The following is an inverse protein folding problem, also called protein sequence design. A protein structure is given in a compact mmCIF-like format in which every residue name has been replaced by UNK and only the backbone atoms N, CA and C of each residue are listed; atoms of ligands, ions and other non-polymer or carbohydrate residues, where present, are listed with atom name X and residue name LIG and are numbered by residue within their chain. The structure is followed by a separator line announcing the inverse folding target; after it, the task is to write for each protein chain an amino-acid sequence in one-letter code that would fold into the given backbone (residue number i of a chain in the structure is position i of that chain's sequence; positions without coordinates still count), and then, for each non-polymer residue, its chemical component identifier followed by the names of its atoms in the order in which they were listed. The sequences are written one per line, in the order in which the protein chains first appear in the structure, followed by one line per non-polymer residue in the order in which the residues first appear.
data_IF_821022815403
#
_entry.id   IF_821022815403
#
_cell.length_a   1.000
_cell.length_b   1.000
_cell.length_c   1.000
_cell.angle_alpha   90.00
_cell.angle_beta   90.00
_cell.angle_gamma   90.00
#
_symmetry.space_group_name_H-M   'P 1'
#
loop_
_entity.id
_entity.type
_entity.pdbx_description
1 polymer ?
#
# COMPACT_ATOMS: atom_id res chain seq x y z
N UNK A 1 26.26 42.14 28.01
CA UNK A 1 25.30 41.20 28.60
C UNK A 1 24.86 40.44 26.83
N UNK A 2 25.32 39.14 26.64
CA UNK A 2 25.19 38.49 25.28
C UNK A 2 24.05 37.89 25.80
N UNK A 3 23.29 38.20 24.62
CA UNK A 3 22.18 37.02 23.92
C UNK A 3 22.56 35.80 23.28
N UNK A 4 21.85 34.65 24.20
CA UNK A 4 22.83 33.71 23.83
C UNK A 4 20.74 32.95 23.54
N UNK A 5 20.43 33.38 22.27
CA UNK A 5 18.83 33.00 21.75
C UNK A 5 19.56 31.91 20.80
N UNK A 6 18.71 30.61 21.15
CA UNK A 6 17.63 29.97 21.26
C UNK A 6 18.78 29.20 19.43
N UNK A 7 19.36 28.03 20.34
CA UNK A 7 19.78 26.72 19.48
C UNK A 7 18.89 25.88 19.44
N UNK A 8 18.24 25.54 20.94
CA UNK A 8 17.79 24.95 20.85
C UNK A 8 16.30 24.10 20.33
N UNK A 9 15.03 24.69 19.72
CA UNK A 9 14.02 25.24 19.73
C UNK A 9 13.42 24.47 17.76
N UNK A 10 14.39 23.90 17.18
CA UNK A 10 14.47 23.67 15.78
C UNK A 10 14.53 22.10 15.38
N UNK A 11 14.72 21.30 16.85
CA UNK A 11 15.65 20.22 17.21
C UNK A 11 13.92 18.94 17.40
N UNK A 12 12.96 19.86 17.93
CA UNK A 12 11.49 18.85 18.09
C UNK A 12 10.51 19.28 16.95
N UNK A 13 10.98 20.05 16.14
CA UNK A 13 9.38 20.10 14.72
C UNK A 13 9.81 18.90 14.10
N UNK A 14 11.01 18.29 14.24
CA UNK A 14 10.76 17.08 12.70
C UNK A 14 10.42 15.83 13.54
N UNK A 15 9.80 15.87 14.29
CA UNK A 15 9.28 14.38 15.30
C UNK A 15 7.56 14.46 15.29
N UNK A 16 7.09 15.25 14.40
CA UNK A 16 5.43 15.25 14.38
C UNK A 16 5.31 15.28 12.76
N UNK A 17 5.98 15.15 12.10
CA UNK A 17 5.72 14.68 10.56
C UNK A 17 5.60 12.59 11.04
N UNK A 18 4.56 12.77 11.12
CA UNK A 18 3.87 10.75 11.45
C UNK A 18 3.73 10.77 10.01
N UNK A 19 4.02 9.63 9.53
CA UNK A 19 3.58 8.96 8.10
C UNK A 19 2.21 8.47 8.42
N UNK A 20 1.13 9.19 7.89
CA UNK A 20 0.08 9.06 8.10
C UNK A 20 -0.44 8.07 7.18
N UNK A 21 0.05 6.74 7.34
CA UNK A 21 -0.03 5.58 6.24
C UNK A 21 -1.26 4.90 7.01
N UNK A 22 -2.95 6.00 6.84
CA UNK A 22 -4.26 5.17 6.86
C UNK A 22 -4.23 3.81 6.05
N UNK A 23 -4.27 2.64 6.68
CA UNK A 23 -4.77 1.56 6.65
C UNK A 23 -6.10 1.37 5.91
N UNK A 24 -5.83 1.23 4.58
CA UNK A 24 -7.92 1.53 4.18
C UNK A 24 -7.95 0.05 4.72
N UNK A 25 -8.55 0.15 5.29
CA UNK A 25 -9.98 -1.19 5.47
C UNK A 25 -10.67 -1.62 4.77
N UNK A 26 -11.14 -2.94 4.24
CA UNK A 26 -11.31 -3.55 3.33
C UNK A 26 -12.86 -3.40 3.95
N UNK A 27 -13.84 -2.59 3.29
CA UNK A 27 -15.10 -2.82 3.60
C UNK A 27 -16.20 -3.53 2.75
N UNK A 28 -16.70 -4.75 3.28
CA UNK A 28 -17.26 -5.69 2.38
C UNK A 28 -18.51 -4.82 1.85
N UNK A 29 -19.39 -4.27 3.19
CA UNK A 29 -20.12 -2.96 2.71
C UNK A 29 -20.42 -1.98 2.04
N UNK A 30 -19.12 -1.89 1.29
CA UNK A 30 -18.75 -0.99 -0.36
C UNK A 30 -19.54 -1.57 -1.46
N UNK A 31 -19.23 -2.80 -1.68
CA UNK A 31 -19.28 -3.76 -2.79
C UNK A 31 -21.04 -4.06 -2.90
N UNK A 32 -21.55 -4.37 -1.40
CA UNK A 32 -22.80 -4.51 -1.40
C UNK A 32 -23.61 -2.91 -1.54
N UNK A 33 -22.88 -2.06 -2.22
CA UNK A 33 -23.90 -0.71 -2.38
C UNK A 33 -23.41 -0.46 -4.43
N UNK A 34 -22.54 -1.29 -4.92
CA UNK A 34 -22.14 -1.31 -6.62
C UNK A 34 -23.03 -1.76 -7.04
N UNK A 35 -23.14 -1.30 -8.54
CA UNK A 35 -24.07 -2.37 -9.92
C UNK A 35 -22.99 -3.25 -10.38
N UNK A 36 -23.17 -3.79 -11.60
CA UNK A 36 -22.49 -4.80 -12.05
C UNK A 36 -21.44 -4.26 -12.59
N UNK A 37 -21.64 -2.93 -13.88
CA UNK A 37 -20.56 -2.30 -14.07
C UNK A 37 -19.48 -1.70 -13.55
N UNK A 38 -19.75 -1.22 -12.44
CA UNK A 38 -18.86 -1.03 -11.35
C UNK A 38 -18.12 -1.55 -10.66
N UNK A 39 -18.95 -3.32 -10.20
CA UNK A 39 -17.94 -4.22 -9.38
C UNK A 39 -17.15 -4.93 -10.68
N UNK A 40 -17.47 -5.05 -11.90
CA UNK A 40 -16.80 -5.39 -12.94
C UNK A 40 -15.56 -4.39 -12.95
N UNK A 41 -15.72 -3.26 -12.97
CA UNK A 41 -14.39 -2.29 -13.19
C UNK A 41 -13.71 -1.88 -12.21
N UNK A 42 -14.47 -2.22 -10.58
CA UNK A 42 -13.44 -2.69 -9.71
C UNK A 42 -12.52 -3.84 -9.49
N UNK A 43 -13.46 -4.56 -10.12
CA UNK A 43 -12.68 -5.98 -10.43
C UNK A 43 -11.18 -5.72 -11.23
N UNK A 44 -10.85 -4.98 -12.05
CA UNK A 44 -10.20 -4.24 -13.16
C UNK A 44 -9.01 -3.55 -12.46
N UNK A 45 -9.50 -2.53 -11.92
CA UNK A 45 -8.55 -1.90 -11.39
C UNK A 45 -8.12 -2.51 -10.03
N UNK A 46 -8.35 -3.31 -9.10
CA UNK A 46 -7.94 -4.00 -8.19
C UNK A 46 -6.66 -4.66 -9.02
N UNK A 47 -7.26 -5.46 -9.67
CA UNK A 47 -5.98 -6.43 -10.39
C UNK A 47 -5.34 -5.48 -11.17
N UNK A 48 -5.14 -4.34 -11.40
CA UNK A 48 -4.09 -3.55 -11.97
C UNK A 48 -3.22 -2.71 -10.89
N UNK A 49 -3.89 -2.76 -10.16
CA UNK A 49 -3.03 -2.01 -8.86
C UNK A 49 -2.36 -3.72 -8.41
N UNK A 50 -2.90 -4.48 -8.46
CA UNK A 50 -2.11 -5.86 -8.03
C UNK A 50 -0.59 -6.10 -8.78
N UNK A 51 -0.94 -5.42 -9.69
CA UNK A 51 0.29 -6.10 -11.16
C UNK A 51 1.35 -4.97 -10.56
N UNK A 52 0.78 -3.33 -10.28
CA UNK A 52 1.55 -2.67 -10.41
C UNK A 52 2.40 -2.51 -9.07
N UNK A 53 1.53 -2.95 -7.59
CA UNK A 53 2.30 -3.50 -6.74
C UNK A 53 3.44 -4.50 -6.71
N UNK A 54 3.22 -5.78 -7.41
CA UNK A 54 3.80 -6.69 -7.88
C UNK A 54 5.17 -6.79 -8.31
N UNK A 55 5.44 -5.17 -9.54
CA UNK A 55 6.28 -4.93 -10.14
C UNK A 55 7.04 -3.84 -9.49
N UNK A 56 6.53 -3.44 -8.85
CA UNK A 56 7.09 -2.20 -7.68
C UNK A 56 7.67 -3.29 -6.35
N UNK A 57 7.35 -4.13 -6.06
CA UNK A 57 8.13 -5.06 -5.09
C UNK A 57 9.16 -5.86 -5.84
N UNK A 58 9.12 -6.33 -7.24
CA UNK A 58 10.12 -6.75 -8.00
C UNK A 58 11.10 -5.95 -8.53
N UNK A 59 10.88 -4.39 -8.03
CA UNK A 59 11.84 -3.52 -8.50
C UNK A 59 12.93 -3.32 -7.14
N UNK A 60 11.62 -3.35 -6.11
CA UNK A 60 12.58 -2.98 -4.51
C UNK A 60 13.50 -4.45 -4.65
N UNK A 61 13.46 -5.81 -4.75
CA UNK A 61 13.98 -6.67 -4.05
C UNK A 61 15.02 -6.84 -5.48
N UNK A 62 15.34 -6.81 -6.65
CA UNK A 62 16.13 -6.89 -7.51
C UNK A 62 17.21 -5.13 -7.54
N UNK A 63 17.14 -4.65 -6.60
CA UNK A 63 17.68 -3.30 -6.18
C UNK A 63 18.81 -3.50 -6.10
N UNK A 64 19.62 -2.96 -6.62
CA UNK A 64 21.35 -3.08 -5.65
C UNK A 64 21.75 -2.82 -4.85
N UNK A 65 22.16 -3.02 -3.38
CA UNK A 65 22.32 -2.36 -2.48
C UNK A 65 24.38 -2.26 -1.73
N UNK A 66 24.59 -1.27 -2.08
CA UNK A 66 26.29 -1.18 -2.12
C UNK A 66 26.57 -1.66 -0.86
N UNK A 67 27.61 -2.21 -0.76
CA UNK A 67 28.30 -2.94 0.16
C UNK A 67 28.69 -2.11 1.65
N UNK A 68 28.99 -1.03 1.31
CA UNK A 68 29.32 0.45 2.08
C UNK A 68 27.92 1.14 3.22
N UNK A 69 26.66 0.29 2.45
CA UNK A 69 26.05 1.14 3.04
C UNK A 69 25.11 0.05 4.51
N UNK A 70 25.79 0.24 5.30
CA UNK A 70 25.47 -0.93 6.74
C UNK A 70 23.78 -1.03 6.57
N UNK A 71 23.41 -2.27 6.92
CA UNK A 71 22.02 -2.36 7.11
C UNK A 71 21.09 -2.33 6.14
N UNK A 72 21.65 -2.01 4.49
CA UNK A 72 20.90 -1.53 3.45
C UNK A 72 19.79 -3.00 2.18
N UNK A 73 20.99 -4.07 2.76
CA UNK A 73 19.89 -5.08 2.66
C UNK A 73 18.64 -5.38 3.60
N UNK A 74 18.77 -5.37 4.88
CA UNK A 74 17.90 -5.39 5.86
C UNK A 74 16.78 -4.31 5.14
N UNK A 75 17.20 -2.97 5.07
CA UNK A 75 15.87 -1.84 4.59
C UNK A 75 15.26 -2.67 3.52
N UNK A 76 16.20 -3.04 2.35
CA UNK A 76 15.57 -3.70 0.90
C UNK A 76 14.43 -4.77 1.20
N UNK A 77 14.92 -5.79 2.12
CA UNK A 77 13.82 -7.09 2.87
C UNK A 77 12.67 -6.41 3.34
N UNK A 78 13.00 -5.19 3.97
CA UNK A 78 11.46 -4.69 4.77
C UNK A 78 11.01 -3.88 3.99
N UNK A 79 11.46 -3.07 3.14
CA UNK A 79 10.13 -2.94 1.92
C UNK A 79 9.61 -3.78 1.01
N UNK A 80 10.91 -4.91 0.61
CA UNK A 80 9.86 -5.84 -0.41
C UNK A 80 9.13 -6.76 0.62
N UNK A 81 9.00 -6.70 1.82
CA UNK A 81 7.87 -8.15 2.68
C UNK A 81 6.54 -6.44 2.64
N UNK A 82 6.70 -5.49 3.01
CA UNK A 82 6.11 -4.52 3.26
C UNK A 82 4.96 -4.08 1.60
N UNK A 83 5.71 -4.28 0.78
CA UNK A 83 4.94 -4.04 -0.73
C UNK A 83 4.14 -5.61 -0.78
N UNK A 84 5.08 -6.94 -0.09
CA UNK A 84 4.18 -8.19 -0.32
C UNK A 84 2.56 -8.35 0.35
N UNK A 85 3.03 -7.79 1.84
CA UNK A 85 1.70 -7.60 2.65
C UNK A 85 0.54 -6.60 1.74
N UNK A 86 1.33 -5.37 0.85
CA UNK A 86 0.32 -4.84 0.05
C UNK A 86 -0.35 -5.58 -1.21
N UNK A 87 0.17 -6.20 -1.41
CA UNK A 87 -0.55 -7.20 -2.72
C UNK A 87 -1.00 -8.57 -1.81
N UNK A 88 -0.85 -9.20 -0.72
CA UNK A 88 -1.80 -9.90 0.24
C UNK A 88 -3.18 -9.21 0.09
N UNK A 89 -3.14 -7.62 1.01
CA UNK A 89 -4.40 -7.06 1.25
C UNK A 89 -5.47 -6.80 -0.23
N UNK A 90 -4.46 -6.57 -1.42
CA UNK A 90 -4.92 -5.99 -2.37
C UNK A 90 -6.14 -7.44 -3.03
N UNK A 91 -5.06 -8.32 -3.04
CA UNK A 91 -5.81 -9.98 -3.14
C UNK A 91 -6.94 -10.64 -2.52
N UNK A 92 -6.89 -9.86 -1.27
CA UNK A 92 -8.33 -9.90 -0.51
C UNK A 92 -9.35 -9.09 -0.45
N UNK A 93 -9.12 -8.13 -1.20
CA UNK A 93 -9.45 -7.35 -1.60
C UNK A 93 -10.35 -7.69 -2.82
N UNK A 94 -9.36 -8.29 -3.81
CA UNK A 94 -10.07 -8.66 -5.23
C UNK A 94 -11.44 -9.99 -4.71
N UNK A 95 -10.48 -10.66 -3.32
CA UNK A 95 -11.70 -11.70 -3.71
C UNK A 95 -13.01 -11.01 -3.01
N UNK A 96 -12.97 -10.37 -2.36
CA UNK A 96 -14.25 -9.82 -1.78
C UNK A 96 -15.51 -9.30 -2.98
N UNK A 97 -14.20 -8.54 -3.88
CA UNK A 97 -15.40 -8.02 -4.99
C UNK A 97 -15.78 -9.18 -5.56
N UNK A 98 -14.69 -9.91 -6.18
CA UNK A 98 -15.30 -11.51 -6.59
C UNK A 98 -16.21 -12.20 -6.45
N UNK A 99 -16.62 -12.11 -4.82
CA UNK A 99 -17.25 -12.92 -4.43
C UNK A 99 -18.68 -11.72 -4.36
N UNK A 100 -18.96 -10.34 -4.15
CA UNK A 100 -20.02 -9.42 -4.34
C UNK A 100 -20.70 -9.82 -5.96
N UNK A 101 -19.62 -9.86 -7.28
CA UNK A 101 -19.76 -9.79 -8.59
C UNK A 101 -20.67 -10.90 -8.65
N UNK A 102 -20.19 -12.28 -7.76
CA UNK A 102 -20.87 -13.84 -7.91
C UNK A 102 -22.40 -13.77 -7.70
N UNK A 103 -22.58 -13.06 -6.23
CA UNK A 103 -23.81 -13.22 -5.96
C UNK A 103 -24.57 -11.59 -6.33
N UNK A 104 -24.24 -11.35 -7.16
CA UNK A 104 -25.08 -10.00 -8.00
C UNK A 104 -25.08 -9.98 -9.36
N UNK A 105 -24.42 -10.32 -10.02
CA UNK A 105 -24.41 -10.08 -11.58
C UNK A 105 -24.94 -11.32 -12.18
N UNK A 106 -25.17 -11.33 -13.06
CA UNK A 106 -25.66 -12.47 -13.87
C UNK A 106 -24.19 -12.54 -15.26
N UNK A 107 -23.56 -13.82 -14.84
CA UNK A 107 -22.88 -14.68 -15.48
C UNK A 107 -22.78 -14.47 -16.62
N UNK A 108 -21.84 -13.60 -16.71
CA UNK A 108 -22.08 -13.34 -18.98
C UNK A 108 -21.44 -14.74 -19.31
N UNK A 109 -22.50 -15.32 -19.60
CA UNK A 109 -22.85 -17.06 -20.43
C UNK A 109 -22.16 -16.45 -21.75
#
# INVERSE_FOLDING_TARGET
MTFKLTAISIATLLLTAGCSSTTASISPAKYDKMNCAELNNAVGDTATDISRTAIARGKVANTSVPNWLLGGERVKTVVANRETARIERLQQQQQAIVTARKQRCPSAQ
#
